data_IF_699134534953
#
_entry.id   IF_699134534953
#
_cell.length_a   1.000
_cell.length_b   1.000
_cell.length_c   1.000
_cell.angle_alpha   90.00
_cell.angle_beta   90.00
_cell.angle_gamma   90.00
#
_symmetry.space_group_name_H-M   'P 1'
#
loop_
_entity.id
_entity.type
_entity.pdbx_description
1 polymer ?
#
# COMPACT_ATOMS: atom_id res chain seq x y z
N UNK A 1 20.25 87.16 76.70
CA UNK A 1 20.25 85.81 76.38
C UNK A 1 19.08 85.47 75.20
N UNK A 2 19.51 85.86 74.22
CA UNK A 2 18.60 85.62 72.36
C UNK A 2 19.30 85.00 71.65
N UNK A 3 21.17 84.97 71.49
CA UNK A 3 21.52 83.93 70.44
C UNK A 3 21.17 82.71 70.60
N UNK A 4 21.96 82.21 71.65
CA UNK A 4 21.70 80.43 71.50
C UNK A 4 20.29 79.84 71.17
N UNK A 5 19.19 80.74 71.99
CA UNK A 5 18.24 80.11 71.54
C UNK A 5 17.43 80.77 69.88
N UNK A 6 18.44 81.15 69.46
CA UNK A 6 18.30 81.36 67.14
C UNK A 6 18.93 79.97 66.89
N UNK A 7 20.23 79.59 67.30
CA UNK A 7 20.78 78.87 66.57
C UNK A 7 20.52 77.20 66.67
N UNK A 8 19.49 76.59 67.85
CA UNK A 8 18.80 75.98 68.46
C UNK A 8 17.59 75.79 67.58
N UNK A 9 16.81 76.91 67.08
CA UNK A 9 15.69 76.81 66.93
C UNK A 9 16.37 76.76 64.83
N UNK A 10 17.23 77.29 64.02
CA UNK A 10 17.65 76.99 63.04
C UNK A 10 18.27 75.25 63.06
N UNK A 11 19.36 74.48 64.34
CA UNK A 11 19.71 73.37 63.96
C UNK A 11 18.54 72.43 64.11
N UNK A 12 17.22 72.96 64.68
CA UNK A 12 15.98 72.06 64.84
C UNK A 12 15.18 71.85 63.62
N UNK A 13 15.31 73.36 63.23
CA UNK A 13 14.93 73.31 61.55
C UNK A 13 15.65 72.42 60.74
N UNK A 14 16.62 72.67 60.30
CA UNK A 14 17.93 71.92 59.45
C UNK A 14 17.60 70.22 59.76
N UNK A 15 17.41 69.88 61.17
CA UNK A 15 16.89 68.09 61.16
C UNK A 15 15.87 67.34 61.16
N UNK A 16 14.71 68.90 61.16
CA UNK A 16 13.27 68.40 60.90
C UNK A 16 13.23 68.35 59.22
N UNK A 17 14.21 68.86 58.69
CA UNK A 17 14.34 68.90 56.46
C UNK A 17 14.83 67.69 56.41
N UNK A 18 15.86 67.00 57.47
CA UNK A 18 16.33 65.77 57.39
C UNK A 18 15.84 64.75 57.37
N UNK A 19 15.07 64.75 58.55
CA UNK A 19 14.05 63.75 58.74
C UNK A 19 12.64 63.75 57.79
N UNK A 20 12.53 65.03 57.16
CA UNK A 20 11.17 64.76 56.09
C UNK A 20 11.71 64.33 54.69
N UNK A 21 13.05 64.80 54.55
CA UNK A 21 13.66 63.86 53.51
C UNK A 21 13.84 62.59 53.22
N UNK A 22 14.16 61.85 54.68
CA UNK A 22 14.54 60.62 55.11
C UNK A 22 13.17 59.74 55.08
N UNK A 23 12.18 60.63 55.60
CA UNK A 23 10.84 59.86 55.69
C UNK A 23 10.03 59.90 53.76
N UNK A 24 10.77 60.16 53.24
CA UNK A 24 10.31 60.67 51.47
C UNK A 24 10.92 59.59 50.84
N UNK A 25 12.35 60.10 51.35
CA UNK A 25 13.07 58.09 50.67
C UNK A 25 12.42 57.30 51.71
N UNK A 26 11.79 56.72 52.43
CA UNK A 26 11.99 55.55 52.82
C UNK A 26 10.43 54.87 52.58
N UNK A 27 9.80 56.16 52.64
CA UNK A 27 8.11 55.47 52.11
C UNK A 27 7.59 55.78 50.41
N UNK A 28 8.38 57.13 49.95
CA UNK A 28 7.85 56.97 48.93
C UNK A 28 7.62 56.04 47.91
N UNK A 29 8.87 55.04 48.13
CA UNK A 29 8.92 53.90 46.76
C UNK A 29 7.96 52.94 47.15
N UNK A 30 7.99 53.00 48.62
CA UNK A 30 6.83 51.71 48.96
C UNK A 30 5.58 52.05 48.90
N UNK A 31 5.25 53.44 49.16
CA UNK A 31 3.58 53.75 48.92
C UNK A 31 3.21 53.44 47.40
N UNK A 32 3.94 53.62 46.14
CA UNK A 32 4.13 53.38 44.97
C UNK A 32 4.24 51.60 44.85
N UNK A 33 4.89 51.14 45.07
CA UNK A 33 4.83 49.46 45.21
C UNK A 33 3.55 48.69 45.83
N UNK A 34 2.81 49.62 46.69
CA UNK A 34 1.95 48.69 47.67
C UNK A 34 0.84 49.37 46.67
N UNK A 35 0.62 50.38 46.46
CA UNK A 35 -0.75 51.03 45.64
C UNK A 35 -0.61 49.98 44.54
N UNK A 36 0.11 49.71 43.75
CA UNK A 36 0.29 48.97 42.48
C UNK A 36 0.40 47.30 42.76
N UNK A 37 0.61 46.62 44.14
CA UNK A 37 0.50 45.33 44.28
C UNK A 37 -0.75 45.22 44.08
N UNK A 38 -2.00 46.06 44.76
CA UNK A 38 -3.08 45.72 45.21
C UNK A 38 -3.72 45.42 43.65
N UNK A 39 -3.61 46.02 42.44
CA UNK A 39 -4.34 45.67 41.69
C UNK A 39 -3.96 44.73 41.10
N UNK A 40 -3.06 43.95 41.12
CA UNK A 40 -2.35 42.80 40.43
C UNK A 40 -3.29 41.37 41.00
N UNK A 41 -3.37 41.09 41.77
CA UNK A 41 -4.06 40.22 42.69
C UNK A 41 -5.73 39.63 42.76
N UNK A 42 -6.54 40.67 42.03
CA UNK A 42 -7.78 40.78 41.54
C UNK A 42 -8.30 39.91 40.62
N UNK A 43 -7.82 39.68 39.56
CA UNK A 43 -7.90 39.48 38.19
C UNK A 43 -6.88 38.06 37.82
N UNK A 44 -7.33 36.86 38.28
CA UNK A 44 -6.89 35.74 37.84
C UNK A 44 -7.29 35.34 37.10
N UNK A 45 -7.96 35.64 35.57
CA UNK A 45 -9.06 35.16 34.88
C UNK A 45 -8.39 35.70 33.03
N UNK A 46 -7.23 36.54 32.86
CA UNK A 46 -6.74 36.80 31.80
C UNK A 46 -6.43 35.32 31.07
N UNK A 47 -5.99 35.56 29.86
CA UNK A 47 -5.06 35.38 28.91
C UNK A 47 -3.90 35.04 29.28
N UNK A 48 -2.95 34.25 29.07
CA UNK A 48 -1.71 34.39 29.01
C UNK A 48 -1.00 35.75 28.90
N UNK A 49 -1.13 36.28 27.15
CA UNK A 49 -0.85 36.86 26.29
C UNK A 49 -1.19 38.11 27.15
N UNK A 50 -2.37 38.59 27.54
CA UNK A 50 -2.77 39.88 28.40
C UNK A 50 -2.46 40.56 29.59
N UNK A 51 -2.25 38.96 30.29
CA UNK A 51 -1.31 39.62 31.53
C UNK A 51 0.11 40.02 31.09
N UNK A 52 0.73 39.14 30.04
CA UNK A 52 2.48 39.67 29.76
C UNK A 52 2.50 41.35 29.29
N UNK A 53 0.98 41.37 28.35
CA UNK A 53 1.04 43.19 28.00
C UNK A 53 0.83 44.22 29.50
N UNK A 54 0.09 43.66 30.19
CA UNK A 54 -0.13 44.33 31.55
C UNK A 54 1.19 44.69 32.41
N UNK A 55 1.80 43.10 32.18
CA UNK A 55 3.27 43.37 33.20
C UNK A 55 4.51 44.18 32.37
N UNK A 56 4.47 44.01 31.32
CA UNK A 56 4.99 45.46 30.33
C UNK A 56 4.85 46.85 30.86
N UNK A 57 2.90 47.27 30.78
CA UNK A 57 3.12 48.23 30.77
C UNK A 57 3.41 48.98 32.33
N UNK A 58 3.31 48.10 33.19
CA UNK A 58 3.48 48.42 34.40
C UNK A 58 5.06 48.11 34.55
N UNK A 59 5.76 47.13 34.31
CA UNK A 59 7.14 47.12 34.23
C UNK A 59 7.91 48.80 33.53
N UNK A 60 7.19 49.26 32.91
CA UNK A 60 7.30 50.65 32.12
C UNK A 60 7.02 51.74 33.01
N UNK A 61 6.22 51.64 33.55
CA UNK A 61 5.50 52.84 34.14
C UNK A 61 6.94 52.67 36.06
N UNK A 62 6.72 51.56 36.37
CA UNK A 62 7.63 51.13 37.51
C UNK A 62 8.99 51.90 37.09
N UNK A 63 9.91 51.08 36.11
CA UNK A 63 11.08 52.17 35.64
C UNK A 63 11.08 53.65 35.01
N UNK A 64 10.02 53.96 34.89
CA UNK A 64 9.81 55.87 34.67
C UNK A 64 10.10 56.46 36.22
N UNK A 65 9.23 56.03 36.70
CA UNK A 65 9.44 56.57 37.95
C UNK A 65 10.34 56.56 38.90
N UNK A 66 10.84 55.06 38.52
CA UNK A 66 12.20 54.96 39.49
C UNK A 66 13.42 55.86 38.97
N UNK A 67 13.57 56.18 37.93
CA UNK A 67 14.71 57.08 37.41
C UNK A 67 14.27 58.29 37.83
N UNK A 68 12.98 58.71 37.44
CA UNK A 68 12.69 60.17 37.56
C UNK A 68 12.69 60.56 39.35
N UNK A 69 12.84 59.73 39.87
CA UNK A 69 13.13 59.56 41.80
C UNK A 69 14.53 59.58 41.81
N UNK A 70 15.91 59.32 40.86
CA UNK A 70 16.81 58.76 41.00
C UNK A 70 17.51 60.11 40.24
N UNK A 71 16.96 60.80 39.27
CA UNK A 71 17.27 61.76 38.82
C UNK A 71 16.88 63.19 39.59
N UNK A 72 16.38 63.38 40.53
CA UNK A 72 15.85 64.17 41.22
C UNK A 72 16.52 63.88 42.43
N UNK A 73 16.79 63.10 43.15
CA UNK A 73 17.22 63.07 44.48
C UNK A 73 18.72 63.35 43.57
N UNK A 74 19.27 62.41 42.93
CA UNK A 74 20.92 63.19 42.25
C UNK A 74 21.35 65.21 41.88
N UNK A 75 20.00 65.00 41.22
CA UNK A 75 19.83 66.82 41.11
C UNK A 75 19.99 67.50 42.50
N UNK A 76 19.21 67.34 43.43
CA UNK A 76 18.88 67.70 44.83
C UNK A 76 20.06 67.49 45.43
N UNK A 77 21.25 66.52 45.37
CA UNK A 77 22.19 66.52 45.84
C UNK A 77 23.64 67.29 45.30
N UNK A 78 23.55 67.24 44.27
CA UNK A 78 24.65 67.92 43.23
C UNK A 78 24.18 69.86 43.74
N UNK A 79 22.95 70.12 44.16
CA UNK A 79 22.84 71.27 44.69
C UNK A 79 23.30 71.66 46.00
N UNK A 80 23.13 70.52 46.95
CA UNK A 80 23.14 70.47 47.96
C UNK A 80 24.94 70.26 48.88
N UNK A 81 25.55 69.61 47.63
CA UNK A 81 26.79 69.17 48.03
C UNK A 81 27.75 70.70 48.34
N UNK A 82 28.78 70.37 48.88
CA UNK A 82 29.63 71.48 49.22
C UNK A 82 31.05 71.13 49.04
N UNK A 83 31.73 71.34 47.77
CA UNK A 83 31.22 72.35 46.83
C UNK A 83 30.49 71.98 45.75
N UNK A 84 29.84 72.38 45.36
CA UNK A 84 28.44 72.13 43.97
C UNK A 84 28.39 71.77 42.95
N UNK A 85 28.50 71.11 42.60
CA UNK A 85 28.76 70.23 40.94
C UNK A 85 28.30 70.55 40.47
N UNK A 86 29.03 71.73 39.53
CA UNK A 86 29.07 72.26 38.60
C UNK A 86 29.22 71.51 37.02
N UNK A 87 28.37 71.29 36.14
CA UNK A 87 28.92 70.64 34.84
C UNK A 87 28.94 71.67 33.95
N UNK A 88 30.15 71.10 33.63
CA UNK A 88 30.81 72.19 32.09
C UNK A 88 30.09 71.49 30.60
N UNK A 89 29.82 72.37 29.55
CA UNK A 89 29.76 72.22 28.62
C UNK A 89 30.66 71.25 28.04
N UNK A 90 32.03 70.61 29.02
CA UNK A 90 32.81 69.82 27.77
C UNK A 90 32.36 68.39 28.23
N UNK A 91 31.92 68.05 29.77
CA UNK A 91 31.48 67.06 30.40
C UNK A 91 30.07 66.32 29.70
N UNK A 92 29.31 67.68 29.02
CA UNK A 92 28.57 66.59 28.54
C UNK A 92 28.41 66.59 27.16
N UNK A 93 29.85 67.32 26.44
CA UNK A 93 30.25 66.68 24.83
C UNK A 93 30.81 65.24 25.32
N UNK A 94 31.66 64.93 26.59
CA UNK A 94 32.47 63.58 26.64
C UNK A 94 31.22 62.76 26.97
N UNK A 95 29.74 63.24 27.56
CA UNK A 95 29.16 61.89 28.04
C UNK A 95 28.25 61.96 26.62
N UNK A 96 27.55 62.78 25.91
CA UNK A 96 26.73 63.02 24.23
C UNK A 96 27.84 62.02 23.42
N UNK A 97 29.07 61.71 23.55
CA UNK A 97 29.55 61.14 22.91
C UNK A 97 29.73 59.88 23.10
N UNK A 98 29.82 59.17 24.38
CA UNK A 98 29.92 58.41 24.82
C UNK A 98 28.49 57.47 24.71
N UNK A 99 27.68 58.38 24.97
CA UNK A 99 26.22 57.70 25.01
C UNK A 99 25.65 57.46 23.49
N UNK A 100 26.44 58.24 22.67
CA UNK A 100 26.27 57.87 21.05
C UNK A 100 26.61 56.64 20.44
N UNK A 101 28.03 56.28 20.77
CA UNK A 101 28.62 54.96 20.49
C UNK A 101 27.87 53.68 21.53
N UNK A 102 27.74 54.15 22.96
CA UNK A 102 27.30 52.73 23.62
C UNK A 102 25.44 52.84 22.35
N UNK A 103 24.77 53.58 22.20
CA UNK A 103 23.72 53.83 21.87
C UNK A 103 23.86 52.49 20.59
N UNK A 104 24.95 52.78 19.53
CA UNK A 104 25.11 52.52 18.30
C UNK A 104 25.39 50.72 18.40
N UNK A 105 26.29 50.85 19.31
CA UNK A 105 26.76 49.27 20.43
C UNK A 105 25.12 48.60 20.32
N UNK A 106 24.71 49.19 21.28
CA UNK A 106 23.53 48.72 21.39
C UNK A 106 22.66 48.18 20.58
N UNK A 107 22.10 48.87 19.54
CA UNK A 107 21.81 48.74 18.45
C UNK A 107 22.00 48.02 17.34
N UNK A 108 23.38 47.57 17.24
CA UNK A 108 23.83 46.93 16.60
C UNK A 108 23.79 45.00 16.90
N UNK A 109 24.09 45.39 18.26
CA UNK A 109 23.57 44.19 19.34
C UNK A 109 22.30 43.64 19.06
N UNK A 110 21.08 44.62 19.15
CA UNK A 110 19.69 44.18 19.36
C UNK A 110 19.37 43.51 17.64
N UNK A 111 19.78 44.45 16.58
CA UNK A 111 19.63 43.64 15.48
C UNK A 111 20.37 42.60 14.81
N UNK A 112 21.56 42.10 15.78
CA UNK A 112 22.15 40.62 15.98
C UNK A 112 20.95 39.74 16.64
N UNK A 113 20.54 40.11 17.47
CA UNK A 113 19.66 39.12 18.62
C UNK A 113 18.17 38.99 17.77
N UNK A 114 17.90 39.90 17.02
CA UNK A 114 16.56 39.80 16.34
C UNK A 114 17.01 39.08 15.23
N UNK A 115 18.23 38.90 14.41
CA UNK A 115 18.61 38.09 13.39
C UNK A 115 18.94 36.50 13.67
N UNK A 116 19.65 36.41 15.25
CA UNK A 116 19.23 35.23 15.42
C UNK A 116 18.42 34.71 15.82
N UNK A 117 17.26 35.21 16.37
CA UNK A 117 16.21 35.04 16.86
C UNK A 117 15.12 34.27 15.41
N UNK A 118 15.28 35.35 14.03
CA UNK A 118 14.46 34.73 12.97
C UNK A 118 15.11 33.50 12.39
N UNK A 119 16.69 33.39 12.67
CA UNK A 119 17.35 32.30 12.35
C UNK A 119 16.92 30.61 13.06
N UNK A 120 16.52 30.82 14.01
CA UNK A 120 16.65 29.54 15.43
C UNK A 120 14.83 29.36 15.46
N UNK A 121 13.93 30.41 14.65
CA UNK A 121 12.57 30.11 14.61
C UNK A 121 12.35 29.32 13.15
N UNK A 122 13.21 29.88 12.16
CA UNK A 122 13.52 28.99 10.99
C UNK A 122 13.90 27.53 11.00
N UNK A 123 14.97 27.54 11.89
CA UNK A 123 15.54 25.99 11.99
C UNK A 123 14.53 25.75 12.95
N UNK A 124 13.95 26.01 13.79
CA UNK A 124 12.87 25.06 15.10
C UNK A 124 11.70 24.82 13.73
N UNK A 125 11.35 25.88 12.63
CA UNK A 125 10.26 24.86 11.78
C UNK A 125 10.61 23.87 10.90
N UNK A 126 12.23 24.11 10.06
CA UNK A 126 12.43 22.89 9.38
C UNK A 126 12.78 22.02 10.37
N UNK A 127 12.93 21.94 11.77
CA UNK A 127 13.46 20.47 12.31
C UNK A 127 11.50 20.03 12.88
N UNK A 128 10.88 20.63 13.01
CA UNK A 128 9.37 20.17 13.06
C UNK A 128 8.88 19.73 12.16
N UNK A 129 9.18 20.01 10.79
CA UNK A 129 8.97 19.65 9.28
C UNK A 129 9.38 18.27 9.68
N UNK A 130 10.72 18.09 9.69
CA UNK A 130 11.48 16.87 9.29
C UNK A 130 11.00 15.83 10.05
N UNK A 131 10.37 16.41 11.99
CA UNK A 131 10.70 15.44 12.80
C UNK A 131 8.34 14.88 11.97
N UNK A 132 8.19 15.71 11.48
CA UNK A 132 6.64 15.28 11.21
C UNK A 132 6.68 14.31 10.31
N UNK A 133 7.75 14.38 8.78
CA UNK A 133 8.04 13.43 7.97
C UNK A 133 8.58 12.41 8.61
N UNK A 134 9.67 12.37 9.42
CA UNK A 134 10.20 11.22 10.02
C UNK A 134 9.08 9.97 10.97
N UNK A 135 7.82 11.25 11.77
CA UNK A 135 7.49 10.43 12.31
C UNK A 135 6.32 9.50 11.71
N UNK A 136 5.69 10.18 10.60
CA UNK A 136 4.64 9.82 9.56
C UNK A 136 5.32 8.27 8.58
N UNK A 137 6.82 8.60 8.04
CA UNK A 137 7.54 7.34 7.80
C UNK A 137 7.90 6.53 8.68
N UNK A 138 7.60 6.54 10.40
CA UNK A 138 8.05 6.05 11.12
C UNK A 138 6.73 4.72 11.37
N UNK A 139 5.39 5.31 10.96
CA UNK A 139 4.50 4.86 11.38
C UNK A 139 4.46 3.63 9.96
N UNK A 140 4.24 3.86 8.88
CA UNK A 140 3.80 3.33 7.44
C UNK A 140 4.84 2.23 7.49
N UNK A 141 6.08 2.48 8.16
CA UNK A 141 7.16 1.12 8.69
C UNK A 141 6.80 0.25 9.56
N UNK A 142 6.34 0.86 10.99
CA UNK A 142 5.40 -0.08 11.06
C UNK A 142 4.07 -0.86 10.81
N UNK A 143 3.35 -0.52 9.68
CA UNK A 143 2.57 -0.62 9.47
C UNK A 143 2.54 -2.04 8.32
N UNK A 144 3.14 -1.37 7.82
CA UNK A 144 3.91 -2.58 7.07
C UNK A 144 4.77 -3.87 7.52
N UNK A 145 5.83 -3.34 8.34
CA UNK A 145 5.93 -4.63 9.48
C UNK A 145 4.83 -5.48 9.78
N UNK A 146 3.74 -5.05 10.11
CA UNK A 146 2.36 -5.64 11.01
C UNK A 146 1.98 -6.54 9.68
N UNK A 147 1.77 -5.74 8.68
CA UNK A 147 1.24 -6.67 6.90
C UNK A 147 2.32 -7.90 6.86
N UNK A 148 3.54 -7.93 6.97
CA UNK A 148 4.80 -8.48 6.59
C UNK A 148 4.51 -9.96 7.56
N UNK A 149 4.70 -9.69 9.02
CA UNK A 149 3.56 -10.52 10.15
C UNK A 149 2.66 -11.21 9.62
N UNK A 150 1.80 -10.77 8.91
CA UNK A 150 0.72 -11.11 8.98
C UNK A 150 0.74 -12.15 8.06
N UNK A 151 1.21 -11.52 6.38
CA UNK A 151 1.63 -12.33 5.35
C UNK A 151 2.78 -13.72 5.62
N UNK A 152 3.52 -13.10 6.83
CA UNK A 152 4.48 -14.48 7.27
C UNK A 152 3.67 -15.82 7.91
N UNK A 153 2.62 -15.00 8.85
CA UNK A 153 1.80 -16.07 9.45
C UNK A 153 1.08 -17.04 8.19
N UNK A 154 0.53 -16.29 7.54
CA UNK A 154 -0.55 -16.76 6.03
C UNK A 154 -0.07 -17.71 5.77
N UNK A 155 1.29 -17.68 5.05
CA UNK A 155 2.51 -18.42 4.60
C UNK A 155 2.93 -19.59 5.24
N UNK A 156 2.87 -19.54 6.68
CA UNK A 156 3.49 -20.45 7.50
C UNK A 156 2.21 -21.13 7.78
N UNK A 157 0.80 -20.63 7.75
CA UNK A 157 -0.25 -21.93 7.89
C UNK A 157 -0.70 -22.41 6.32
N UNK A 158 -0.40 -21.63 5.40
CA UNK A 158 -0.47 -22.39 4.19
C UNK A 158 0.69 -23.27 3.60
N UNK A 159 2.03 -23.10 4.34
CA UNK A 159 2.86 -24.22 4.09
C UNK A 159 2.63 -25.48 4.66
N UNK A 160 1.64 -25.28 6.32
CA UNK A 160 1.39 -26.49 7.13
C UNK A 160 0.35 -26.81 6.75
N UNK A 161 -0.88 -26.21 5.89
CA UNK A 161 -1.83 -26.64 4.89
C UNK A 161 -1.58 -27.17 3.69
N UNK A 162 -0.30 -27.03 2.74
CA UNK A 162 0.24 -27.84 1.88
C UNK A 162 0.98 -28.71 2.37
N UNK A 163 1.80 -29.35 3.98
CA UNK A 163 2.47 -30.36 4.32
C UNK A 163 0.83 -31.30 5.08
N UNK A 164 -0.01 -31.04 5.36
CA UNK A 164 -0.91 -31.69 5.43
C UNK A 164 -1.61 -32.26 4.93
N UNK A 165 -2.12 -31.26 3.22
CA UNK A 165 -2.35 -31.74 2.04
C UNK A 165 -2.09 -32.34 0.83
N UNK A 166 -0.12 -32.36 1.38
CA UNK A 166 0.29 -33.03 0.67
C UNK A 166 0.99 -34.62 1.18
N UNK A 167 -0.28 -35.55 1.50
CA UNK A 167 0.06 -36.78 1.44
C UNK A 167 -0.62 -37.22 -0.23
N UNK A 168 0.69 -38.17 -0.76
CA UNK A 168 0.64 -38.83 -1.65
C UNK A 168 1.26 -38.38 -3.31
N UNK A 169 1.88 -37.77 -3.30
CA UNK A 169 3.03 -37.77 -4.69
C UNK A 169 3.73 -39.61 -4.20
N UNK A 170 4.48 -39.81 -3.42
CA UNK A 170 5.59 -40.86 -3.90
C UNK A 170 4.26 -41.91 -4.55
N UNK A 171 3.18 -42.08 -4.14
CA UNK A 171 1.90 -43.44 -4.53
C UNK A 171 1.62 -42.94 -5.65
N UNK A 172 1.95 -41.85 -6.11
CA UNK A 172 1.50 -41.72 -7.61
C UNK A 172 2.01 -41.82 -8.49
N UNK A 173 3.78 -41.07 -8.33
CA UNK A 173 4.97 -42.01 -9.11
C UNK A 173 5.11 -42.85 -8.85
N UNK A 174 4.66 -44.14 -8.24
CA UNK A 174 4.58 -45.19 -8.01
C UNK A 174 3.77 -45.82 -9.25
N UNK A 175 2.61 -45.53 -9.14
CA UNK A 175 1.69 -45.89 -10.03
C UNK A 175 1.22 -45.47 -11.56
N UNK A 176 2.46 -44.67 -11.85
CA UNK A 176 2.51 -44.09 -12.65
C UNK A 176 3.21 -45.67 -13.97
N UNK A 177 4.09 -45.68 -13.64
CA UNK A 177 4.84 -46.89 -14.31
C UNK A 177 4.11 -48.80 -14.54
N UNK A 178 3.28 -48.33 -13.90
CA UNK A 178 2.73 -49.43 -14.02
C UNK A 178 1.12 -48.94 -14.60
N UNK A 179 0.51 -48.02 -14.62
CA UNK A 179 -0.37 -47.60 -15.55
C UNK A 179 -0.24 -47.40 -16.97
N UNK A 180 1.45 -47.06 -17.38
CA UNK A 180 1.91 -46.91 -18.51
C UNK A 180 1.81 -48.34 -19.31
N UNK A 181 2.69 -48.77 -18.53
CA UNK A 181 2.64 -50.77 -18.45
C UNK A 181 1.52 -51.46 -19.24
N UNK A 182 0.07 -51.23 -17.85
CA UNK A 182 -1.36 -51.72 -18.02
C UNK A 182 -1.13 -50.91 -19.88
N UNK A 183 -1.57 -49.79 -19.99
CA UNK A 183 -1.66 -48.86 -21.21
C UNK A 183 -1.02 -49.80 -22.65
N UNK A 184 0.32 -50.36 -22.46
CA UNK A 184 0.87 -51.04 -23.60
C UNK A 184 0.61 -52.27 -24.00
N UNK A 185 0.15 -52.87 -22.44
CA UNK A 185 -0.12 -54.15 -23.23
C UNK A 185 -1.93 -54.09 -23.42
N UNK A 186 -2.71 -53.10 -23.07
CA UNK A 186 -4.30 -53.50 -23.37
C UNK A 186 -3.79 -52.72 -25.22
N UNK A 187 -3.13 -51.88 -25.71
CA UNK A 187 -2.80 -51.03 -26.81
C UNK A 187 -1.96 -52.61 -27.83
N UNK A 188 -1.18 -53.71 -27.14
CA UNK A 188 -0.87 -54.50 -28.29
C UNK A 188 -1.88 -55.35 -28.21
N UNK A 189 -3.01 -55.24 -26.86
CA UNK A 189 -4.20 -56.64 -27.44
C UNK A 189 -4.83 -56.07 -28.50
N UNK A 190 -5.07 -55.06 -28.55
CA UNK A 190 -5.82 -54.25 -29.62
C UNK A 190 -5.10 -54.11 -30.85
N UNK A 191 -4.22 -54.32 -30.94
CA UNK A 191 -3.56 -54.36 -32.50
C UNK A 191 -3.41 -55.67 -32.94
N UNK A 192 -3.51 -56.87 -31.71
CA UNK A 192 -3.75 -58.09 -32.59
C UNK A 192 -4.93 -58.31 -32.83
N UNK A 193 -6.08 -57.98 -31.88
CA UNK A 193 -7.66 -58.26 -32.35
C UNK A 193 -7.83 -57.36 -33.32
N UNK A 194 -7.45 -56.48 -33.83
CA UNK A 194 -7.51 -55.32 -35.25
C UNK A 194 -7.10 -56.25 -35.99
N UNK A 195 -5.60 -57.16 -35.90
CA UNK A 195 -5.01 -57.55 -36.96
C UNK A 195 -6.12 -58.86 -37.31
N UNK A 196 -6.20 -59.56 -36.12
CA UNK A 196 -7.25 -60.56 -36.67
C UNK A 196 -8.73 -60.32 -37.29
N UNK A 197 -9.49 -58.89 -36.71
CA UNK A 197 -10.50 -58.83 -37.74
C UNK A 197 -10.54 -58.12 -39.26
N UNK A 198 -9.21 -57.83 -39.47
CA UNK A 198 -8.61 -57.47 -40.97
C UNK A 198 -8.69 -58.85 -41.75
N UNK A 199 -8.13 -60.28 -41.14
CA UNK A 199 -8.35 -61.24 -41.79
C UNK A 199 -9.66 -62.15 -41.68
N UNK A 200 -10.42 -61.63 -40.57
CA UNK A 200 -11.73 -62.18 -40.71
C UNK A 200 -12.57 -61.53 -41.92
N UNK A 201 -12.41 -60.30 -41.93
CA UNK A 201 -13.08 -59.56 -43.21
C UNK A 201 -12.66 -59.67 -44.20
N UNK A 202 -11.03 -60.26 -44.66
CA UNK A 202 -10.89 -60.66 -45.81
C UNK A 202 -11.28 -62.45 -46.16
N UNK A 203 -11.05 -62.50 -44.97
CA UNK A 203 -11.87 -64.16 -45.02
C UNK A 203 -13.66 -63.96 -45.61
N UNK A 204 -13.99 -63.12 -44.97
CA UNK A 204 -15.67 -62.89 -45.15
C UNK A 204 -16.09 -62.44 -46.64
N UNK A 205 -15.03 -61.86 -46.84
CA UNK A 205 -15.09 -61.47 -48.43
C UNK A 205 -15.02 -62.38 -49.41
N UNK A 206 -14.10 -63.56 -49.27
CA UNK A 206 -13.49 -64.22 -49.96
C UNK A 206 -15.08 -65.17 -49.79
N UNK A 207 -15.69 -65.22 -48.45
CA UNK A 207 -16.48 -66.09 -48.33
C UNK A 207 -17.87 -65.77 -48.94
N UNK A 208 -17.98 -64.95 -48.84
CA UNK A 208 -19.35 -63.77 -49.59
C UNK A 208 -19.13 -63.94 -51.54
N UNK A 209 -17.75 -64.07 -51.90
CA UNK A 209 -17.46 -64.57 -53.11
C UNK A 209 -18.13 -65.37 -53.60
N UNK A 210 -17.60 -66.34 -52.97
CA UNK A 210 -17.43 -67.90 -53.20
C UNK A 210 -19.16 -68.00 -53.02
N UNK A 211 -20.09 -67.98 -52.01
CA UNK A 211 -21.32 -67.91 -51.73
C UNK A 211 -22.37 -67.48 -53.22
N UNK A 212 -21.62 -66.32 -53.79
CA UNK A 212 -22.44 -65.45 -55.06
C UNK A 212 -21.97 -66.36 -56.06
N UNK A 213 -20.95 -66.96 -55.83
CA UNK A 213 -20.75 -68.05 -57.42
C UNK A 213 -21.31 -69.49 -57.24
N UNK A 214 -21.73 -69.75 -55.91
CA UNK A 214 -22.19 -71.01 -55.57
C UNK A 214 -23.83 -70.68 -56.07
N UNK A 215 -24.70 -69.27 -55.43
CA UNK A 215 -25.64 -69.11 -55.64
C UNK A 215 -25.95 -68.53 -57.24
N UNK A 216 -25.05 -68.17 -58.25
CA UNK A 216 -25.26 -68.50 -59.17
C UNK A 216 -25.02 -69.58 -60.29
N UNK A 217 -24.41 -70.59 -59.45
CA UNK A 217 -24.16 -71.95 -59.97
C UNK A 217 -25.32 -72.67 -59.21
N UNK A 218 -26.00 -72.62 -58.50
CA UNK A 218 -27.33 -73.25 -58.26
C UNK A 218 -28.57 -72.64 -58.80
N UNK A 219 -28.57 -71.27 -59.39
CA UNK A 219 -29.68 -70.94 -59.95
C UNK A 219 -29.20 -71.06 -61.62
N UNK A 220 -28.53 -71.35 -62.32
CA UNK A 220 -28.10 -71.39 -63.45
C UNK A 220 -28.48 -73.23 -63.48
N UNK A 221 -28.15 -73.95 -62.61
CA UNK A 221 -28.25 -75.02 -62.32
C UNK A 221 -30.00 -75.56 -62.19
N UNK A 222 -30.89 -74.79 -61.68
CA UNK A 222 -32.04 -74.71 -60.87
C UNK A 222 -32.92 -74.56 -61.96
N UNK A 223 -32.66 -73.37 -62.64
CA UNK A 223 -33.19 -72.80 -64.18
C UNK A 223 -32.74 -74.13 -65.43
N UNK A 224 -31.90 -74.62 -65.09
CA UNK A 224 -31.51 -75.42 -66.48
C UNK A 224 -32.20 -76.95 -65.45
N UNK A 225 -32.94 -76.75 -64.58
CA UNK A 225 -33.51 -78.56 -64.04
C UNK A 225 -35.12 -77.87 -64.64
N UNK A 226 -35.35 -76.42 -64.18
CA UNK A 226 -36.92 -76.42 -64.66
C UNK A 226 -37.23 -76.32 -65.94
N UNK A 227 -36.45 -75.85 -67.00
CA UNK A 227 -36.44 -76.18 -68.18
C UNK A 227 -36.18 -77.34 -69.14
N UNK A 228 -35.43 -78.49 -67.91
CA UNK A 228 -35.71 -79.87 -68.36
C UNK A 228 -36.91 -80.55 -67.94
N UNK A 229 -36.99 -79.62 -66.33
CA UNK A 229 -39.34 -80.26 -65.97
C UNK A 229 -39.69 -80.04 -67.27
N UNK A 230 -39.97 -78.61 -67.55
CA UNK A 230 -40.79 -77.94 -68.68
C UNK A 230 -40.84 -79.06 -70.18
N UNK A 231 -39.68 -79.15 -70.45
CA UNK A 231 -39.38 -80.08 -71.67
C UNK A 231 -39.88 -81.55 -71.73
N UNK A 232 -39.65 -82.15 -70.46
CA UNK A 232 -40.48 -83.32 -69.59
C UNK A 232 -42.23 -83.35 -69.90
N UNK A 233 -42.24 -81.84 -69.66
CA UNK A 233 -43.96 -81.94 -69.55
C UNK A 233 -44.61 -81.52 -70.74
N UNK A 234 -43.78 -81.16 -71.52
CA UNK A 234 -44.05 -80.33 -72.94
C UNK A 234 -43.42 -81.75 -74.04
N UNK A 235 -42.50 -82.90 -73.40
CA UNK A 235 -43.06 -84.07 -74.22
C UNK A 235 -44.66 -84.81 -74.17
N UNK A 236 -45.40 -84.63 -74.38
CA UNK A 236 -46.43 -85.54 -74.55
C UNK A 236 -46.06 -86.75 -74.90
N UNK A 237 -46.98 -87.54 -74.11
CA UNK A 237 -46.57 -89.28 -74.35
C UNK A 237 -46.73 -90.25 -75.49
N UNK A 238 -47.60 -88.95 -76.40
CA UNK A 238 -47.49 -89.41 -77.81
C UNK A 238 -46.86 -89.53 -78.77
N UNK A 239 -45.99 -88.31 -78.43
CA UNK A 239 -45.02 -87.40 -79.50
C UNK A 239 -43.89 -88.48 -79.48
N UNK A 240 -43.37 -89.39 -78.65
CA UNK A 240 -42.04 -90.45 -78.10
C UNK A 240 -42.67 -91.76 -78.56
N UNK A 241 -43.92 -92.00 -79.34
CA UNK A 241 -44.22 -93.00 -79.71
C UNK A 241 -44.11 -92.66 -81.51
N UNK A 242 -44.97 -91.46 -81.77
CA UNK A 242 -43.96 -91.40 -83.02
C UNK A 242 -43.24 -91.14 -83.58
N UNK A 243 -41.78 -90.77 -82.91
CA UNK A 243 -41.00 -90.49 -82.96
C UNK A 243 -39.86 -92.14 -83.44
N UNK A 244 -40.24 -93.01 -82.18
CA UNK A 244 -39.80 -94.58 -82.40
C UNK A 244 -40.50 -95.32 -83.76
N UNK A 245 -41.54 -94.80 -84.13
CA UNK A 245 -42.54 -95.55 -85.04
C UNK A 245 -41.51 -94.68 -85.97
N UNK A 246 -41.26 -93.53 -86.31
CA UNK A 246 -40.61 -92.67 -87.37
C UNK A 246 -39.07 -93.50 -87.31
N UNK A 247 -38.37 -93.25 -86.38
CA UNK A 247 -36.72 -94.31 -86.13
C UNK A 247 -36.75 -95.37 -86.86
N UNK A 248 -37.81 -96.16 -86.59
CA UNK A 248 -38.07 -97.70 -87.10
C UNK A 248 -38.73 -97.99 -88.65
N UNK A 249 -39.42 -96.50 -89.20
CA UNK A 249 -39.31 -96.80 -90.54
C UNK A 249 -38.46 -95.96 -91.36
N UNK A 250 -37.42 -95.12 -90.44
CA UNK A 250 -36.33 -94.95 -90.94
C UNK A 250 -34.90 -95.93 -91.08
N UNK A 251 -34.97 -96.43 -90.11
CA UNK A 251 -34.32 -97.50 -90.14
C UNK A 251 -34.79 -98.77 -90.98
N UNK A 252 -35.65 -98.98 -91.20
CA UNK A 252 -36.50 -100.25 -92.67
C UNK A 252 -36.37 -99.13 -93.55
N UNK A 253 -36.31 -97.89 -94.01
CA UNK A 253 -36.19 -97.70 -95.11
C UNK A 253 -34.61 -97.69 -95.61
N UNK A 254 -33.93 -97.34 -94.83
CA UNK A 254 -32.05 -97.45 -94.86
C UNK A 254 -31.57 -98.68 -94.99
N UNK A 255 -32.56 -99.91 -94.34
CA UNK A 255 -32.56 -101.34 -94.91
C UNK A 255 -33.02 -101.77 -96.15
N UNK A 256 -33.99 -101.36 -96.63
CA UNK A 256 -34.74 -101.37 -97.76
C UNK A 256 -33.97 -100.91 -98.93
N UNK A 257 -33.03 -99.86 -98.81
CA UNK A 257 -32.01 -98.81 -99.50
C UNK A 257 -30.90 -100.00 -99.71
N UNK A 258 -30.50 -100.67 -98.70
CA UNK A 258 -29.33 -101.46 -99.09
C UNK A 258 -29.87 -102.82 -99.82
N UNK A 259 -31.51 -103.19 -99.79
CA UNK A 259 -31.52 -104.31 -99.98
C UNK A 259 -32.17 -104.11 -101.88
N UNK A 260 -32.23 -103.44 -102.36
CA UNK A 260 -32.44 -102.91 -104.06
C UNK A 260 -31.69 -102.32 -104.69
N UNK A 261 -30.75 -103.14 -105.73
CA UNK A 261 -29.74 -102.40 -106.25
C UNK A 261 -30.30 -101.83 -107.60
#
# INVERSE_FOLDING_TARGET
MSEHSRMDSEQESFSNQEKLIDSFLAKGPQALAESASSSVNEQSGLSTEQELKKYKEFFSQLKFSYIEQGTKERYLRAILDDPPLLVEPEDNEKLESTISELKFRLKQRKDEVESLKKEIVSECNEIAQKYDATLKESKEAKTLLAELRTLEKELQDLDQDNLIKTPILPDLEEKIPVLEQELLVTDDSIKFTNSQLERDEVRLDQLRKNCSLLEKEYSHLHQRSNHLRESMEMRSPGDDAKRKVQAWYTSMLNIYDQILP
#
